data_IF_893086579848
#
_entry.id   IF_893086579848
#
_cell.length_a   1.000
_cell.length_b   1.000
_cell.length_c   1.000
_cell.angle_alpha   90.00
_cell.angle_beta   90.00
_cell.angle_gamma   90.00
#
_symmetry.space_group_name_H-M   'P 1'
#
loop_
_entity.id
_entity.type
_entity.pdbx_description
1 polymer ?
#
# COMPACT_ATOMS: atom_id res chain seq x y z
N UNK A 1 -13.21 29.67 -40.08
CA UNK A 1 -12.98 28.44 -41.50
C UNK A 1 -12.00 27.42 -41.68
N UNK A 2 -13.00 26.52 -42.54
CA UNK A 2 -12.53 25.14 -42.77
C UNK A 2 -11.50 25.01 -43.60
N UNK A 3 -10.95 23.86 -44.27
CA UNK A 3 -10.10 23.66 -45.14
C UNK A 3 -10.07 22.05 -45.57
N UNK A 4 -10.03 21.05 -45.89
CA UNK A 4 -10.16 20.05 -46.73
C UNK A 4 -8.52 20.02 -47.19
N UNK A 5 -8.32 18.79 -46.74
CA UNK A 5 -6.51 18.42 -47.58
C UNK A 5 -6.79 16.63 -48.06
N UNK A 6 -5.97 16.50 -49.04
CA UNK A 6 -5.62 14.81 -49.70
C UNK A 6 -4.20 14.76 -48.74
N UNK A 7 -3.90 14.75 -48.14
CA UNK A 7 -2.80 14.53 -47.85
C UNK A 7 -2.01 12.52 -47.65
N UNK A 8 -0.74 12.31 -48.05
CA UNK A 8 -0.44 10.62 -47.56
C UNK A 8 -0.31 10.78 -46.15
N UNK A 9 -0.69 9.14 -46.28
CA UNK A 9 0.21 8.61 -45.00
C UNK A 9 1.14 8.79 -43.87
N UNK A 10 2.11 9.18 -44.87
CA UNK A 10 3.65 8.96 -44.23
C UNK A 10 4.01 10.64 -44.09
N UNK A 11 3.26 11.49 -44.44
CA UNK A 11 3.64 12.65 -44.34
C UNK A 11 3.21 13.02 -42.92
N UNK A 12 4.39 14.15 -42.52
CA UNK A 12 4.62 14.31 -41.32
C UNK A 12 3.83 15.88 -40.83
N UNK A 13 3.23 15.63 -39.46
CA UNK A 13 2.75 16.88 -38.82
C UNK A 13 2.84 18.19 -39.58
N UNK A 14 4.44 19.04 -39.47
CA UNK A 14 5.03 19.82 -40.41
C UNK A 14 4.56 20.26 -41.67
N UNK A 15 5.08 18.92 -42.56
CA UNK A 15 4.26 19.23 -43.75
C UNK A 15 2.73 19.25 -43.82
N UNK A 16 2.05 18.82 -43.50
CA UNK A 16 0.57 18.92 -43.13
C UNK A 16 0.59 20.22 -42.59
N UNK A 17 0.84 21.33 -41.60
CA UNK A 17 0.76 22.42 -41.38
C UNK A 17 1.41 23.12 -42.78
N UNK A 18 2.45 23.12 -42.85
CA UNK A 18 3.04 23.92 -44.49
C UNK A 18 1.68 24.26 -45.05
N UNK A 19 0.97 22.58 -45.83
CA UNK A 19 -0.24 22.35 -46.79
C UNK A 19 -0.74 23.24 -46.41
N UNK A 20 -1.48 23.10 -45.17
CA UNK A 20 -2.54 23.71 -44.98
C UNK A 20 -2.63 25.22 -45.04
N UNK A 21 -1.56 25.67 -44.31
CA UNK A 21 -1.10 27.47 -43.97
C UNK A 21 -1.05 27.73 -46.30
N UNK A 22 -0.38 27.13 -46.92
CA UNK A 22 -0.37 27.58 -47.95
C UNK A 22 -1.78 27.66 -48.81
N UNK A 23 -2.54 26.92 -48.43
CA UNK A 23 -4.22 26.24 -48.55
C UNK A 23 -4.47 27.98 -48.54
N UNK A 24 -4.69 28.04 -47.00
CA UNK A 24 -4.97 29.20 -46.38
C UNK A 24 -4.80 30.45 -47.38
N UNK A 25 -3.39 30.89 -47.21
CA UNK A 25 -2.78 32.19 -48.04
C UNK A 25 -3.74 32.27 -49.71
N UNK A 26 -3.77 30.97 -50.23
CA UNK A 26 -4.57 31.15 -51.73
C UNK A 26 -5.93 31.54 -51.17
N UNK A 27 -6.71 31.63 -50.14
CA UNK A 27 -8.24 31.65 -50.05
C UNK A 27 -8.15 33.59 -49.56
N UNK A 28 -6.89 33.54 -48.84
CA UNK A 28 -7.29 35.04 -48.19
C UNK A 28 -6.34 35.93 -48.48
N UNK A 29 -5.33 36.00 -49.06
CA UNK A 29 -4.31 37.12 -49.52
C UNK A 29 -3.74 37.08 -49.31
N UNK A 30 -2.46 37.79 -49.77
CA UNK A 30 -0.47 38.07 -49.12
C UNK A 30 -0.43 38.85 -48.00
N UNK A 31 -1.63 39.57 -47.98
CA UNK A 31 -1.81 40.57 -46.54
C UNK A 31 -1.02 39.70 -45.26
N UNK A 32 -1.23 38.21 -45.14
CA UNK A 32 -1.04 37.21 -44.27
C UNK A 32 0.31 36.76 -44.43
N UNK A 33 1.22 36.93 -45.22
CA UNK A 33 2.86 36.44 -45.66
C UNK A 33 3.60 36.42 -44.63
N UNK A 34 2.98 36.46 -43.18
CA UNK A 34 4.22 35.83 -42.08
C UNK A 34 3.76 35.17 -41.37
N UNK A 35 2.78 34.00 -41.86
CA UNK A 35 2.47 33.08 -40.98
C UNK A 35 3.33 31.78 -41.26
N UNK A 36 4.50 31.63 -40.17
CA UNK A 36 5.05 30.33 -40.17
C UNK A 36 4.79 29.16 -39.37
N UNK A 37 4.63 28.07 -39.96
CA UNK A 37 4.31 26.38 -39.82
C UNK A 37 5.04 26.39 -38.45
N UNK A 38 5.94 26.51 -38.15
CA UNK A 38 6.57 26.68 -36.62
C UNK A 38 6.17 27.36 -35.64
N UNK A 39 4.77 28.09 -35.87
CA UNK A 39 3.98 28.94 -34.78
C UNK A 39 2.51 28.75 -34.73
N UNK A 40 2.51 27.25 -34.93
CA UNK A 40 1.41 26.97 -35.06
C UNK A 40 1.40 25.34 -34.71
N UNK A 41 0.45 24.26 -34.05
CA UNK A 41 0.47 22.67 -33.36
C UNK A 41 -0.76 22.66 -34.12
N UNK A 42 -1.06 21.10 -34.59
CA UNK A 42 -2.13 20.70 -34.72
C UNK A 42 -2.47 20.00 -33.71
N UNK A 43 -3.67 20.85 -32.92
CA UNK A 43 -4.99 20.37 -32.42
C UNK A 43 -5.70 19.31 -32.79
N UNK A 44 -6.42 18.00 -32.21
CA UNK A 44 -7.49 17.14 -32.89
C UNK A 44 -8.67 18.13 -32.29
N UNK A 45 -9.50 18.14 -33.31
CA UNK A 45 -11.09 18.76 -32.94
C UNK A 45 -11.87 18.58 -31.84
N UNK A 46 -12.17 19.30 -30.96
CA UNK A 46 -12.97 18.62 -29.74
C UNK A 46 -12.04 18.46 -28.84
N UNK A 47 -10.57 18.16 -28.52
CA UNK A 47 -9.82 17.57 -28.21
C UNK A 47 -8.67 18.49 -26.96
N UNK A 48 -7.94 18.15 -26.45
CA UNK A 48 -6.30 18.86 -25.82
C UNK A 48 -5.78 17.94 -26.20
N UNK A 49 -5.87 16.90 -27.38
CA UNK A 49 -4.74 16.22 -27.95
C UNK A 49 -4.08 16.90 -29.02
N UNK A 50 -2.36 16.92 -29.03
CA UNK A 50 -1.68 17.44 -30.28
C UNK A 50 -0.99 16.42 -30.99
N UNK A 51 -0.89 16.70 -32.27
CA UNK A 51 0.12 15.87 -33.43
C UNK A 51 1.38 16.57 -33.56
N UNK A 52 2.20 16.57 -32.23
CA UNK A 52 3.71 16.74 -32.40
C UNK A 52 4.97 15.90 -32.67
N UNK A 53 5.59 16.46 -33.09
CA UNK A 53 7.22 15.57 -33.60
C UNK A 53 7.12 14.71 -34.67
N UNK A 54 8.32 14.47 -35.23
CA UNK A 54 8.34 14.05 -36.47
C UNK A 54 8.76 12.62 -36.15
N UNK A 55 7.06 12.23 -36.54
CA UNK A 55 6.35 10.83 -37.39
C UNK A 55 5.25 10.97 -38.32
N UNK A 56 5.20 10.26 -38.87
CA UNK A 56 3.92 9.89 -40.33
C UNK A 56 3.18 9.71 -39.49
N UNK A 57 2.15 10.55 -40.08
CA UNK A 57 0.24 10.85 -39.41
C UNK A 57 -0.14 9.71 -39.15
N UNK A 58 -0.24 8.58 -40.30
CA UNK A 58 -0.56 7.27 -39.97
C UNK A 58 -0.04 6.45 -38.46
N UNK A 59 1.22 7.21 -37.78
CA UNK A 59 1.42 6.71 -36.59
C UNK A 59 0.62 7.16 -35.32
N UNK A 60 0.21 8.51 -35.60
CA UNK A 60 -0.81 8.99 -34.74
C UNK A 60 -2.26 8.32 -34.59
N UNK A 61 -2.23 8.15 -33.19
CA UNK A 61 -3.72 7.18 -33.02
C UNK A 61 -4.54 7.37 -33.39
N UNK A 62 -5.22 8.69 -33.01
CA UNK A 62 -6.31 9.53 -33.90
C UNK A 62 -6.00 9.49 -34.94
N UNK A 63 -5.54 9.54 -35.79
CA UNK A 63 -5.41 9.43 -37.74
C UNK A 63 -5.50 8.15 -37.94
N UNK A 64 -5.24 6.90 -37.52
CA UNK A 64 -5.28 5.47 -37.51
C UNK A 64 -6.84 5.11 -36.97
N UNK A 65 -7.08 5.62 -36.32
CA UNK A 65 -8.72 5.44 -35.85
C UNK A 65 -9.56 6.07 -36.60
N UNK A 66 -9.59 6.79 -37.18
CA UNK A 66 -10.01 7.83 -37.92
C UNK A 66 -10.10 6.68 -39.21
N UNK A 67 -8.92 6.14 -39.53
CA UNK A 67 -9.04 5.51 -40.92
C UNK A 67 -9.36 4.26 -41.09
N UNK A 68 -9.30 3.88 -39.98
CA UNK A 68 -10.53 2.24 -39.36
C UNK A 68 -12.32 2.69 -39.91
N UNK A 69 -12.31 3.53 -38.96
CA UNK A 69 -13.59 3.93 -39.26
C UNK A 69 -14.13 4.64 -40.10
N UNK A 70 -13.37 4.97 -41.13
CA UNK A 70 -13.63 5.39 -42.27
C UNK A 70 -14.07 6.84 -42.55
N UNK A 71 -13.76 7.72 -41.33
CA UNK A 71 -14.09 9.01 -40.91
C UNK A 71 -12.75 9.69 -41.31
N UNK A 72 -12.95 11.20 -41.86
CA UNK A 72 -12.11 11.94 -42.09
C UNK A 72 -11.97 12.36 -40.77
N UNK A 73 -10.29 12.73 -40.70
CA UNK A 73 -9.41 13.55 -39.33
C UNK A 73 -9.62 14.52 -39.20
N UNK A 74 -10.67 15.67 -37.93
CA UNK A 74 -10.76 16.77 -38.28
C UNK A 74 -9.55 17.04 -36.90
N UNK A 75 -8.77 18.15 -37.70
CA UNK A 75 -7.48 18.95 -36.93
C UNK A 75 -7.80 20.31 -36.79
N UNK A 76 -7.16 21.39 -36.14
CA UNK A 76 -7.20 22.24 -35.60
C UNK A 76 -6.13 22.95 -35.62
N UNK A 77 -5.38 24.23 -36.33
CA UNK A 77 -4.17 24.36 -36.32
C UNK A 77 -4.31 25.90 -35.19
N UNK A 78 -3.48 25.43 -34.23
CA UNK A 78 -3.73 26.33 -32.92
C UNK A 78 -2.31 27.43 -32.82
N UNK A 79 -2.03 27.95 -32.57
CA UNK A 79 -1.01 29.16 -32.35
C UNK A 79 -0.05 28.34 -30.88
N UNK A 80 1.17 28.31 -31.11
CA UNK A 80 1.86 28.13 -30.13
C UNK A 80 2.00 28.72 -28.80
N UNK A 81 1.87 29.89 -28.83
CA UNK A 81 1.57 31.23 -27.67
C UNK A 81 0.06 30.93 -26.94
N UNK A 82 -1.05 30.34 -27.86
CA UNK A 82 -1.82 30.06 -27.24
C UNK A 82 -2.01 28.84 -26.05
N UNK A 83 -1.33 27.53 -26.45
CA UNK A 83 -0.74 26.90 -26.13
C UNK A 83 0.18 26.73 -24.87
N UNK A 84 1.34 28.09 -24.75
CA UNK A 84 1.83 28.83 -23.98
C UNK A 84 1.67 29.45 -22.64
N UNK A 85 0.15 30.05 -22.89
CA UNK A 85 -1.07 30.45 -22.14
C UNK A 85 -1.43 29.76 -21.50
N UNK A 86 -1.80 28.30 -22.01
CA UNK A 86 -2.26 27.28 -20.75
C UNK A 86 -1.51 27.05 -20.25
N UNK A 87 -0.05 26.58 -20.56
CA UNK A 87 1.00 26.28 -19.53
C UNK A 87 1.13 27.12 -18.70
N UNK A 88 1.35 28.29 -19.04
CA UNK A 88 1.48 29.59 -17.90
C UNK A 88 0.33 29.48 -17.09
N UNK A 89 -0.49 29.52 -17.22
CA UNK A 89 -2.20 29.60 -16.18
C UNK A 89 -1.88 28.08 -15.27
N UNK A 90 -1.27 27.08 -15.79
CA UNK A 90 -1.41 25.88 -15.10
C UNK A 90 0.07 26.06 -14.03
N UNK A 91 0.90 25.98 -14.20
CA UNK A 91 2.14 26.58 -13.62
C UNK A 91 1.80 27.55 -12.46
N UNK A 92 1.35 28.82 -12.73
CA UNK A 92 1.20 30.30 -12.07
C UNK A 92 -0.43 29.23 -10.56
N UNK A 93 -1.09 27.80 -11.05
CA UNK A 93 -2.31 27.66 -10.21
C UNK A 93 -1.32 27.01 -9.23
N UNK A 94 -0.53 25.93 -10.14
CA UNK A 94 0.54 25.07 -9.00
C UNK A 94 1.35 25.98 -8.04
N UNK A 95 2.01 27.37 -8.57
CA UNK A 95 2.67 28.01 -7.83
C UNK A 95 1.98 28.45 -6.77
N UNK A 96 0.35 29.02 -6.81
CA UNK A 96 -0.18 29.38 -5.96
C UNK A 96 -0.41 28.13 -4.91
N UNK A 97 -1.07 26.69 -5.38
CA UNK A 97 -1.27 26.24 -4.18
C UNK A 97 0.25 25.39 -3.69
N UNK A 98 1.51 25.53 -3.79
CA UNK A 98 2.69 25.26 -3.12
C UNK A 98 3.06 26.10 -2.57
N UNK A 99 2.73 27.52 -3.26
CA UNK A 99 3.38 28.85 -2.08
C UNK A 99 2.28 29.15 -1.12
N UNK A 100 0.94 28.64 -1.22
CA UNK A 100 0.46 28.98 -0.10
C UNK A 100 0.92 28.33 1.61
N UNK A 101 1.68 28.87 1.89
CA UNK A 101 1.89 28.49 3.61
C UNK A 101 0.56 28.41 4.11
N UNK A 102 0.52 27.12 4.54
CA UNK A 102 -0.68 26.44 4.99
C UNK A 102 -1.06 27.37 6.71
N UNK A 103 -1.77 27.89 6.67
CA UNK A 103 -1.87 28.35 7.76
C UNK A 103 -2.31 27.22 9.38
N UNK A 104 -1.87 26.31 8.73
CA UNK A 104 -1.38 24.42 9.74
C UNK A 104 -0.42 24.90 9.78
N UNK A 105 1.03 25.29 10.97
CA UNK A 105 1.92 25.16 10.74
C UNK A 105 1.72 23.43 10.47
N UNK A 106 3.11 23.16 9.89
CA UNK A 106 3.37 21.60 9.58
C UNK A 106 3.35 21.71 11.03
N UNK A 107 2.40 20.09 11.49
CA UNK A 107 3.26 19.48 12.81
C UNK A 107 4.54 19.72 12.94
N UNK A 108 5.02 20.16 14.48
CA UNK A 108 6.44 20.48 14.41
C UNK A 108 6.92 18.89 14.13
N UNK A 109 7.89 18.84 13.16
CA UNK A 109 8.43 18.13 12.40
C UNK A 109 9.30 17.45 13.89
N UNK A 110 9.11 16.09 14.52
CA UNK A 110 9.91 15.73 16.04
C UNK A 110 10.97 16.24 15.55
N UNK A 111 11.75 17.11 16.19
CA UNK A 111 13.23 17.42 16.22
C UNK A 111 13.94 16.44 15.54
N UNK A 112 14.77 17.31 14.47
CA UNK A 112 15.75 15.95 14.07
C UNK A 112 16.64 16.28 15.20
N UNK A 113 16.55 15.15 15.65
CA UNK A 113 17.55 14.73 16.85
C UNK A 113 18.72 13.92 15.81
N UNK A 114 19.72 15.14 15.16
CA UNK A 114 20.67 15.34 15.15
C UNK A 114 21.64 15.05 16.95
N UNK A 115 21.32 13.68 16.99
CA UNK A 115 21.70 12.94 18.50
C UNK A 115 23.38 13.03 17.92
N UNK A 116 24.22 13.13 18.17
CA UNK A 116 25.83 12.61 18.25
C UNK A 116 25.47 11.21 17.99
N UNK A 117 25.85 10.66 16.84
CA UNK A 117 26.05 9.15 16.40
C UNK A 117 25.28 8.20 17.31
N UNK A 118 23.56 8.08 16.69
CA UNK A 118 22.87 7.18 17.31
C UNK A 118 23.32 5.60 17.91
N UNK A 119 23.84 5.30 18.89
CA UNK A 119 24.11 3.88 19.04
C UNK A 119 22.62 3.33 18.54
N UNK A 120 23.04 2.64 17.51
CA UNK A 120 21.68 1.88 17.03
C UNK A 120 21.99 0.33 17.33
N UNK A 121 21.38 -0.50 18.04
CA UNK A 121 21.39 -1.81 17.93
C UNK A 121 20.86 -2.74 16.60
N UNK A 122 21.66 -3.53 15.77
CA UNK A 122 21.52 -4.13 14.37
C UNK A 122 20.44 -5.36 15.32
N UNK A 123 19.37 -5.35 14.75
CA UNK A 123 18.30 -6.67 15.11
C UNK A 123 18.99 -7.84 15.27
N UNK A 124 20.31 -8.25 14.44
CA UNK A 124 21.10 -9.89 14.63
C UNK A 124 22.23 -9.93 15.56
N UNK A 125 21.82 -8.78 16.67
CA UNK A 125 22.78 -8.81 17.86
C UNK A 125 21.70 -8.98 18.96
N UNK A 126 20.73 -9.28 18.49
CA UNK A 126 19.49 -9.46 19.74
C UNK A 126 18.70 -11.32 19.84
N UNK A 127 19.61 -12.04 20.26
CA UNK A 127 19.44 -13.79 20.05
C UNK A 127 18.12 -14.06 21.32
N UNK A 128 17.50 -12.88 22.12
CA UNK A 128 16.21 -13.77 22.44
C UNK A 128 15.13 -13.77 21.67
N UNK A 129 14.06 -15.01 21.99
CA UNK A 129 12.54 -14.90 21.62
C UNK A 129 11.92 -13.40 21.48
N UNK A 130 11.39 -13.30 20.31
CA UNK A 130 10.53 -12.50 20.27
C UNK A 130 9.13 -12.83 21.12
N UNK A 131 8.65 -11.84 22.09
CA UNK A 131 7.40 -12.04 22.62
C UNK A 131 6.45 -10.74 22.12
N UNK A 132 5.59 -10.44 22.76
CA UNK A 132 4.80 -9.38 23.40
C UNK A 132 3.71 -9.14 24.09
N UNK A 133 3.25 -8.58 24.84
CA UNK A 133 2.23 -8.60 26.14
C UNK A 133 1.15 -8.00 25.83
N UNK A 134 0.10 -9.00 26.22
CA UNK A 134 -1.66 -8.70 25.37
C UNK A 134 -2.08 -7.60 26.61
N UNK A 135 -2.35 -6.69 26.61
CA UNK A 135 -2.54 -6.42 27.68
C UNK A 135 -4.18 -6.64 28.18
N UNK A 136 -5.06 -5.60 27.37
CA UNK A 136 -6.47 -5.52 27.09
C UNK A 136 -7.04 -6.00 25.51
N UNK A 137 -8.15 -5.85 25.73
CA UNK A 137 -9.27 -6.23 24.38
C UNK A 137 -10.55 -5.13 24.94
N UNK A 138 -10.81 -3.90 24.17
CA UNK A 138 -12.18 -3.13 24.56
C UNK A 138 -12.89 -3.09 23.08
N UNK A 139 -14.18 -2.98 23.39
CA UNK A 139 -15.17 -3.07 22.70
C UNK A 139 -15.60 -4.36 21.73
N UNK A 140 -15.08 -5.35 22.24
CA UNK A 140 -15.21 -6.67 21.86
C UNK A 140 -16.97 -6.81 21.33
N UNK A 141 -17.14 -7.57 20.85
CA UNK A 141 -18.76 -7.70 20.54
C UNK A 141 -18.79 -9.10 20.29
N UNK A 142 -18.74 -10.04 21.33
CA UNK A 142 -19.22 -11.19 22.16
C UNK A 142 -20.58 -11.37 22.50
N UNK A 143 -20.64 -12.09 22.28
CA UNK A 143 -21.89 -12.78 23.36
C UNK A 143 -21.86 -12.94 24.72
N UNK A 144 -22.77 -12.78 25.61
CA UNK A 144 -22.50 -12.55 27.22
C UNK A 144 -21.53 -13.77 27.39
N UNK A 145 -21.81 -14.86 26.80
CA UNK A 145 -22.24 -16.56 27.25
C UNK A 145 -20.76 -17.13 26.91
N UNK A 146 -19.93 -16.02 25.71
CA UNK A 146 -19.03 -16.74 25.17
C UNK A 146 -17.88 -16.51 26.28
N UNK A 147 -16.52 -17.10 26.13
CA UNK A 147 -15.41 -16.87 26.04
C UNK A 147 -14.64 -16.36 24.94
N UNK A 148 -13.57 -15.45 25.39
CA UNK A 148 -12.96 -14.60 24.34
C UNK A 148 -11.50 -14.98 24.13
N UNK A 149 -10.59 -15.26 22.84
CA UNK A 149 -9.58 -15.58 22.68
C UNK A 149 -9.19 -14.98 21.72
N UNK A 150 -7.36 -13.89 22.04
CA UNK A 150 -7.00 -13.97 20.80
C UNK A 150 -5.74 -14.55 20.33
N UNK A 151 -5.85 -15.22 19.17
CA UNK A 151 -4.46 -15.65 18.37
C UNK A 151 -3.68 -14.53 17.77
N UNK A 152 -2.27 -15.15 18.04
CA UNK A 152 -1.38 -14.05 17.36
C UNK A 152 -0.49 -14.54 16.50
N UNK A 153 -0.36 -14.82 15.25
CA UNK A 153 0.60 -15.24 14.24
C UNK A 153 1.82 -14.13 13.81
N UNK A 154 3.30 -14.32 13.09
CA UNK A 154 4.10 -13.87 12.78
C UNK A 154 4.02 -14.28 11.19
N UNK A 155 3.80 -13.33 10.26
CA UNK A 155 4.14 -13.68 8.88
C UNK A 155 4.92 -13.13 8.03
N UNK A 156 5.05 -13.87 7.06
CA UNK A 156 6.12 -12.86 5.72
C UNK A 156 5.38 -13.13 4.58
N UNK A 157 4.64 -12.34 4.00
CA UNK A 157 3.78 -12.61 2.80
C UNK A 157 2.33 -13.25 3.40
N UNK A 158 2.27 -14.59 3.09
CA UNK A 158 1.80 -15.55 3.12
C UNK A 158 2.36 -16.48 3.86
N UNK A 159 3.31 -16.59 3.74
CA UNK A 159 4.18 -17.55 4.74
C UNK A 159 4.17 -17.58 6.51
N UNK A 160 3.75 -18.47 7.42
CA UNK A 160 3.71 -18.42 8.55
C UNK A 160 5.25 -18.62 8.91
N UNK A 161 5.53 -17.92 9.92
CA UNK A 161 6.99 -17.19 10.68
C UNK A 161 7.43 -18.68 11.56
N UNK A 162 6.43 -19.17 12.63
CA UNK A 162 6.45 -19.43 13.26
C UNK A 162 4.93 -20.18 13.98
N UNK A 163 5.12 -20.80 14.78
CA UNK A 163 3.55 -21.53 15.19
C UNK A 163 3.00 -20.40 15.97
N UNK A 164 1.50 -20.02 16.05
CA UNK A 164 0.87 -18.99 16.03
C UNK A 164 0.45 -19.08 18.05
N UNK A 165 0.87 -17.97 18.54
CA UNK A 165 0.34 -18.05 19.55
C UNK A 165 -0.77 -17.70 20.35
N UNK A 166 -1.63 -18.20 20.82
CA UNK A 166 -3.11 -17.87 21.92
C UNK A 166 -3.10 -18.01 23.39
N UNK A 167 -3.81 -16.86 23.23
CA UNK A 167 -4.09 -16.46 24.37
C UNK A 167 -5.07 -17.26 25.61
N UNK A 168 -5.34 -17.30 27.11
CA UNK A 168 -5.89 -17.67 28.05
C UNK A 168 -7.36 -16.86 26.90
N UNK A 169 -8.64 -17.79 27.72
CA UNK A 169 -9.67 -17.72 27.57
C UNK A 169 -10.16 -16.46 28.45
N UNK A 170 -10.60 -15.55 28.33
CA UNK A 170 -10.87 -14.38 29.27
C UNK A 170 -12.80 -14.44 29.14
N UNK A 171 -13.62 -14.07 30.32
CA UNK A 171 -14.77 -13.98 30.50
C UNK A 171 -14.90 -12.40 30.35
N UNK A 172 -16.07 -11.69 29.75
CA UNK A 172 -15.92 -10.35 29.79
C UNK A 172 -17.06 -10.25 29.05
N UNK A 173 -18.05 -9.00 29.10
CA UNK A 173 -19.06 -8.63 28.21
C UNK A 173 -18.49 -7.38 26.79
N UNK A 174 -17.49 -7.10 26.99
CA UNK A 174 -16.96 -5.97 26.02
C UNK A 174 -15.77 -5.45 26.69
N UNK A 175 -14.73 -5.32 27.49
CA UNK A 175 -13.68 -5.24 28.25
C UNK A 175 -13.49 -6.47 28.94
N UNK A 176 -12.04 -7.14 28.15
CA UNK A 176 -11.47 -8.38 28.30
C UNK A 176 -9.98 -7.90 28.71
N UNK A 177 -9.17 -8.53 29.78
CA UNK A 177 -7.93 -7.64 30.29
C UNK A 177 -7.43 -9.61 30.36
N UNK A 178 -6.12 -9.83 29.79
CA UNK A 178 -5.55 -10.52 29.66
C UNK A 178 -3.95 -10.78 30.29
N UNK A 179 -3.27 -9.39 30.36
CA UNK A 179 -2.16 -8.99 30.83
C UNK A 179 -1.06 -10.13 30.80
N UNK A 180 -0.74 -11.12 29.31
CA UNK A 180 -0.19 -12.14 29.33
C UNK A 180 0.98 -11.94 27.95
N UNK A 181 1.84 -13.08 28.63
CA UNK A 181 2.98 -12.54 27.54
C UNK A 181 2.37 -14.28 26.32
N UNK A 182 2.64 -13.35 25.32
CA UNK A 182 2.49 -14.02 24.27
C UNK A 182 3.80 -14.46 23.35
N UNK A 183 4.59 -15.44 23.75
CA UNK A 183 5.79 -15.99 22.88
C UNK A 183 6.00 -16.56 22.08
N UNK A 184 6.93 -16.29 20.72
CA UNK A 184 6.76 -16.59 19.52
C UNK A 184 8.36 -17.78 19.77
N UNK A 185 8.10 -18.53 18.81
CA UNK A 185 9.63 -20.12 18.51
C UNK A 185 9.95 -18.98 17.00
N UNK A 186 10.48 -17.82 17.74
CA UNK A 186 11.84 -16.93 16.08
C UNK A 186 12.43 -16.42 17.29
N UNK A 187 13.63 -16.09 16.76
CA UNK A 187 14.23 -15.56 17.82
C UNK A 187 14.16 -13.96 17.19
N UNK A 188 14.28 -12.56 17.68
CA UNK A 188 14.61 -11.24 17.09
C UNK A 188 15.56 -11.65 16.17
N UNK A 189 16.49 -11.59 16.19
CA UNK A 189 17.85 -11.58 14.53
C UNK A 189 17.54 -12.04 13.57
N UNK A 190 15.99 -13.53 13.68
CA UNK A 190 15.97 -14.10 12.62
C UNK A 190 14.16 -13.33 12.26
N UNK A 191 13.63 -12.18 12.34
CA UNK A 191 13.00 -11.70 12.18
C UNK A 191 13.16 -10.61 10.72
N UNK A 192 12.14 -11.26 9.98
CA UNK A 192 12.36 -10.55 8.58
C UNK A 192 12.11 -8.95 8.46
N UNK A 193 12.95 -8.29 7.60
CA UNK A 193 12.17 -6.57 7.61
C UNK A 193 10.95 -6.51 7.39
N UNK A 194 10.20 -7.18 6.53
CA UNK A 194 8.42 -7.42 6.24
C UNK A 194 7.83 -7.93 7.42
N UNK A 195 8.01 -8.59 8.31
CA UNK A 195 7.37 -9.27 9.27
C UNK A 195 6.26 -8.23 9.76
N UNK A 196 4.59 -9.37 9.58
CA UNK A 196 3.38 -8.77 10.04
C UNK A 196 3.22 -9.32 11.25
N UNK A 197 2.95 -8.58 11.91
CA UNK A 197 2.22 -9.52 13.35
C UNK A 197 0.85 -9.59 13.20
N UNK A 198 -0.04 -10.62 13.30
CA UNK A 198 -1.01 -10.53 12.85
C UNK A 198 -2.35 -11.18 13.96
N UNK A 199 -3.25 -10.50 14.02
CA UNK A 199 -4.34 -11.08 15.58
C UNK A 199 -5.55 -11.39 14.61
N UNK A 200 -6.38 -12.29 15.21
CA UNK A 200 -7.54 -12.39 15.23
C UNK A 200 -8.57 -12.82 16.59
N UNK A 201 -9.74 -11.88 16.70
CA UNK A 201 -10.26 -12.15 18.15
C UNK A 201 -11.61 -13.68 17.66
N UNK A 202 -11.70 -14.39 18.79
CA UNK A 202 -12.49 -15.14 18.82
C UNK A 202 -13.42 -15.33 20.01
N UNK A 203 -14.74 -15.61 19.77
CA UNK A 203 -15.54 -16.19 20.88
C UNK A 203 -15.54 -17.41 20.55
N UNK A 204 -14.83 -18.13 21.43
CA UNK A 204 -15.65 -19.50 21.85
C UNK A 204 -16.25 -19.86 22.81
N UNK A 205 -16.70 -21.19 22.19
CA UNK A 205 -17.83 -21.73 23.07
C UNK A 205 -17.70 -23.36 23.03
N UNK A 206 -18.13 -24.26 24.24
CA UNK A 206 -18.05 -25.11 24.27
C UNK A 206 -19.06 -26.00 23.16
N UNK A 207 -19.00 -27.12 22.78
CA UNK A 207 -19.47 -28.40 21.83
C UNK A 207 -20.90 -28.87 23.09
N UNK A 208 -21.81 -28.06 22.95
CA UNK A 208 -23.16 -28.40 22.83
C UNK A 208 -23.79 -29.90 22.21
N UNK A 209 -23.54 -30.81 23.09
CA UNK A 209 -23.96 -31.93 22.39
C UNK A 209 -25.62 -31.91 22.22
N UNK A 210 -25.65 -31.22 20.96
CA UNK A 210 -27.22 -31.58 20.03
C UNK A 210 -28.59 -31.39 20.43
N UNK A 211 -29.31 -30.26 20.92
CA UNK A 211 -30.44 -30.31 20.96
C UNK A 211 -30.70 -30.06 19.62
N UNK A 212 -31.80 -30.55 18.89
CA UNK A 212 -32.12 -30.38 17.31
C UNK A 212 -32.89 -28.91 17.14
N UNK A 213 -31.56 -27.92 16.37
CA UNK A 213 -31.75 -26.65 15.58
C UNK A 213 -32.87 -26.80 14.76
N UNK A 214 -33.85 -26.57 15.32
CA UNK A 214 -35.29 -25.41 13.84
C UNK A 214 -34.31 -24.39 13.24
N UNK A 215 -34.29 -24.29 12.26
CA UNK A 215 -33.70 -23.52 11.03
C UNK A 215 -33.99 -22.06 11.89
N UNK A 216 -32.88 -21.61 12.25
CA UNK A 216 -32.62 -20.00 12.30
C UNK A 216 -31.47 -19.53 11.70
N UNK A 217 -31.29 -19.35 10.31
CA UNK A 217 -30.40 -19.29 9.55
C UNK A 217 -30.07 -17.10 9.40
N UNK A 218 -30.09 -16.92 10.23
CA UNK A 218 -29.82 -15.32 10.85
C UNK A 218 -29.32 -15.07 11.71
N UNK A 219 -27.84 -15.18 11.70
CA UNK A 219 -27.05 -14.04 12.55
C UNK A 219 -25.57 -13.78 12.26
N UNK A 220 -25.07 -15.36 11.40
CA UNK A 220 -23.36 -14.95 11.44
C UNK A 220 -22.77 -14.95 9.77
N UNK A 221 -22.87 -13.83 9.95
CA UNK A 221 -22.20 -13.39 8.59
C UNK A 221 -21.19 -13.97 8.36
N UNK A 222 -20.24 -14.58 8.90
CA UNK A 222 -18.65 -14.86 8.67
C UNK A 222 -19.12 -16.61 9.28
N UNK A 223 -17.87 -17.51 8.57
CA UNK A 223 -18.07 -18.79 8.54
C UNK A 223 -17.56 -19.23 9.63
N UNK A 224 -18.02 -20.04 10.80
CA UNK A 224 -18.03 -20.76 12.05
C UNK A 224 -16.52 -22.08 12.06
N UNK A 225 -15.69 -21.49 12.85
CA UNK A 225 -14.19 -22.49 12.66
C UNK A 225 -14.69 -23.44 13.83
N UNK A 226 -14.32 -24.70 13.52
CA UNK A 226 -14.27 -26.02 15.00
C UNK A 226 -12.56 -26.35 14.58
N UNK A 227 -12.27 -25.84 15.80
CA UNK A 227 -10.89 -26.37 16.15
C UNK A 227 -10.93 -26.96 17.73
N UNK A 228 -10.31 -28.10 18.36
CA UNK A 228 -9.60 -28.79 19.43
C UNK A 228 -10.97 -28.88 20.43
N UNK A 229 -12.02 -29.56 19.44
CA UNK A 229 -13.62 -29.43 20.26
C UNK A 229 -14.38 -28.93 20.47
N UNK A 230 -13.59 -27.07 20.19
CA UNK A 230 -14.61 -25.92 20.45
C UNK A 230 -14.78 -25.59 19.56
N UNK A 231 -16.02 -24.68 19.04
CA UNK A 231 -16.80 -23.27 18.03
C UNK A 231 -15.69 -22.27 18.33
N UNK A 232 -15.51 -21.77 17.32
CA UNK A 232 -14.91 -20.33 17.30
C UNK A 232 -15.98 -19.85 16.20
N UNK A 233 -16.11 -18.29 17.06
CA UNK A 233 -16.93 -17.16 15.66
C UNK A 233 -15.60 -16.42 15.61
N UNK A 234 -15.70 -16.31 14.72
CA UNK A 234 -14.68 -14.79 14.35
C UNK A 234 -15.57 -13.14 14.79
N UNK A 235 -14.63 -12.45 15.74
CA UNK A 235 -14.91 -11.43 15.92
C UNK A 235 -14.40 -10.15 15.24
N UNK A 236 -13.29 -9.94 15.72
CA UNK A 236 -12.43 -8.97 14.83
C UNK A 236 -10.95 -9.49 14.58
N UNK A 237 -10.31 -9.06 13.11
CA UNK A 237 -8.88 -9.28 13.42
C UNK A 237 -8.50 -7.69 13.24
N UNK A 238 -6.93 -7.53 13.12
CA UNK A 238 -6.12 -6.48 13.24
C UNK A 238 -4.49 -6.66 12.88
N UNK A 239 -4.10 -6.08 12.20
CA UNK A 239 -2.20 -6.49 11.64
C UNK A 239 -1.66 -5.36 11.41
N UNK A 240 -0.38 -5.49 12.09
CA UNK A 240 0.56 -4.48 12.54
C UNK A 240 1.80 -5.04 11.74
N UNK A 241 2.84 -4.04 10.92
CA UNK A 241 4.34 -4.09 10.89
C UNK A 241 4.68 -4.32 12.49
N UNK A 242 5.86 -4.98 12.30
CA UNK A 242 6.76 -5.39 13.63
C UNK A 242 8.13 -4.16 13.31
N UNK A 243 8.27 -3.77 12.19
CA UNK A 243 9.43 -2.71 12.03
C UNK A 243 8.05 -1.65 11.09
N UNK A 244 8.98 -0.39 11.92
CA UNK A 244 8.37 1.12 11.07
C UNK A 244 9.04 1.17 9.57
N UNK A 245 8.85 2.84 9.15
CA UNK A 245 9.10 2.74 7.72
C UNK A 245 10.44 2.90 7.74
N UNK A 246 11.28 3.48 9.05
CA UNK A 246 12.44 3.25 9.33
C UNK A 246 13.02 2.00 9.40
N UNK A 247 12.67 1.23 9.53
CA UNK A 247 13.18 0.00 9.81
C UNK A 247 13.79 -0.35 11.56
N UNK A 248 12.94 0.55 12.17
CA UNK A 248 12.93 0.09 13.58
C UNK A 248 12.04 -0.22 14.13
N UNK A 249 12.63 -2.05 15.35
CA UNK A 249 11.57 -2.39 15.63
C UNK A 249 10.70 -1.64 16.82
N UNK A 250 9.18 -2.04 16.44
CA UNK A 250 8.46 -1.15 17.54
C UNK A 250 8.71 -1.45 18.55
N UNK A 251 8.44 -0.36 19.76
CA UNK A 251 8.21 -0.55 21.57
C UNK A 251 7.24 -0.23 21.92
N UNK A 252 7.01 -0.71 22.99
CA UNK A 252 6.06 0.24 23.85
C UNK A 252 4.70 -0.17 23.56
N UNK A 253 3.62 0.55 23.95
CA UNK A 253 2.05 0.16 24.24
C UNK A 253 1.32 0.64 22.80
N UNK A 254 1.07 -0.11 22.52
CA UNK A 254 0.12 0.21 21.05
C UNK A 254 -1.45 -0.26 20.86
N UNK A 255 -2.21 0.57 20.58
CA UNK A 255 -3.69 0.50 20.36
C UNK A 255 -3.86 0.20 18.97
N UNK A 256 -4.16 -1.14 18.66
CA UNK A 256 -4.61 -1.03 17.57
C UNK A 256 -6.18 -1.48 17.45
N UNK A 257 -6.91 -0.72 16.24
CA UNK A 257 -8.17 -0.74 15.91
C UNK A 257 -9.02 -1.45 14.54
N UNK A 258 -9.67 -2.60 15.08
CA UNK A 258 -9.59 -3.40 14.55
C UNK A 258 -10.58 -3.72 13.53
N UNK A 259 -10.64 -4.55 12.36
CA UNK A 259 -11.47 -4.79 11.32
C UNK A 259 -12.51 -5.88 11.35
N UNK A 260 -13.73 -6.16 11.21
CA UNK A 260 -15.14 -6.52 11.48
C UNK A 260 -15.00 -7.54 10.42
N UNK A 261 -14.79 -7.89 9.01
CA UNK A 261 -15.26 -8.38 8.12
C UNK A 261 -13.91 -9.25 7.84
N UNK A 262 -14.52 -10.56 8.10
CA UNK A 262 -13.46 -11.56 7.76
C UNK A 262 -13.43 -11.98 6.16
N UNK A 263 -12.45 -12.39 5.48
CA UNK A 263 -12.50 -13.55 4.28
C UNK A 263 -12.93 -14.78 4.59
N UNK A 264 -13.57 -15.77 3.70
CA UNK A 264 -14.28 -16.85 3.54
C UNK A 264 -12.77 -17.80 4.14
N UNK A 265 -11.61 -17.64 3.06
CA UNK A 265 -10.09 -18.83 3.61
C UNK A 265 -9.53 -17.67 4.78
N UNK A 266 -9.24 -18.28 5.51
CA UNK A 266 -7.93 -18.15 7.09
C UNK A 266 -6.76 -18.98 7.00
N UNK A 267 -5.91 -18.36 6.96
CA UNK A 267 -4.62 -19.00 7.03
C UNK A 267 -4.15 -18.91 8.13
N UNK A 268 -4.27 -20.13 9.12
CA UNK A 268 -3.97 -20.34 10.55
C UNK A 268 -4.72 -19.54 11.56
N UNK A 269 -6.20 -19.42 10.97
CA UNK A 269 -7.40 -18.34 12.32
C UNK A 269 -6.82 -16.86 11.74
N UNK A 270 -6.01 -16.72 10.74
CA UNK A 270 -5.45 -15.38 10.91
C UNK A 270 -5.90 -14.62 9.49
N UNK A 271 -5.66 -13.79 9.29
CA UNK A 271 -5.73 -12.71 7.79
C UNK A 271 -4.21 -11.97 7.78
N UNK A 272 -3.68 -13.06 7.13
CA UNK A 272 -2.38 -12.56 6.63
C UNK A 272 -2.14 -11.40 5.61
N UNK A 273 -3.03 -11.70 4.70
CA UNK A 273 -3.13 -10.64 3.42
C UNK A 273 -3.73 -9.44 3.95
N UNK A 274 -4.80 -9.35 4.82
CA UNK A 274 -5.56 -8.42 5.22
C UNK A 274 -4.10 -7.26 5.63
N UNK A 275 -5.11 -5.69 5.46
CA UNK A 275 -4.05 -4.47 5.69
C UNK A 275 -3.22 -4.37 6.75
N UNK A 276 -2.23 -3.95 6.89
CA UNK A 276 -1.79 -3.54 8.11
C UNK A 276 -2.29 -1.79 8.81
N UNK A 277 -2.93 -0.94 8.01
CA UNK A 277 -4.19 0.01 8.50
C UNK A 277 -4.62 -0.87 10.10
N UNK A 278 -4.52 0.13 10.72
CA UNK A 278 -5.52 0.71 12.23
C UNK A 278 -7.43 0.47 11.09
N UNK A 279 -8.23 0.04 11.88
CA UNK A 279 -9.25 0.71 11.25
C UNK A 279 -9.63 2.54 11.50
N UNK A 280 -9.54 3.55 10.82
CA UNK A 280 -9.58 4.83 11.23
C UNK A 280 -11.06 5.23 12.42
N UNK A 281 -12.08 4.33 11.89
CA UNK A 281 -13.28 4.73 12.80
C UNK A 281 -12.86 4.15 14.50
N UNK A 282 -12.24 4.72 15.25
CA UNK A 282 -12.32 4.54 16.65
C UNK A 282 -12.67 4.22 17.41
N UNK A 283 -14.11 5.19 17.25
CA UNK A 283 -15.16 4.84 18.74
C UNK A 283 -15.77 3.40 18.77
N UNK A 284 -15.94 2.92 17.45
CA UNK A 284 -17.03 1.54 17.78
C UNK A 284 -16.39 0.35 17.10
N UNK A 285 -14.93 0.51 16.74
CA UNK A 285 -14.38 -1.34 16.46
C UNK A 285 -13.41 -1.29 17.88
N UNK A 286 -13.92 -2.81 17.75
CA UNK A 286 -13.23 -3.73 18.82
C UNK A 286 -11.38 -2.87 18.60
N UNK A 287 -10.85 -2.75 19.99
CA UNK A 287 -9.54 -2.41 20.13
C UNK A 287 -8.82 -3.68 20.60
N UNK A 288 -7.38 -3.95 20.45
CA UNK A 288 -6.66 -4.10 20.86
C UNK A 288 -5.28 -3.60 21.80
N UNK A 289 -5.00 -3.65 23.12
CA UNK A 289 -4.08 -3.13 23.64
C UNK A 289 -3.07 -4.38 23.90
N UNK A 290 -1.64 -3.74 23.28
CA UNK A 290 -0.38 -4.43 23.17
C UNK A 290 0.83 -3.83 23.59
N UNK A 291 1.29 -3.99 24.01
CA UNK A 291 3.01 -3.84 24.30
C UNK A 291 3.85 -4.92 24.20
N UNK A 292 5.07 -4.38 23.22
CA UNK A 292 5.87 -4.36 22.40
C UNK A 292 7.22 -4.07 23.24
N UNK A 293 7.88 -5.33 23.59
CA UNK A 293 8.77 -5.38 25.00
C UNK A 293 10.05 -4.53 24.64
N UNK A 294 10.72 -3.33 25.13
CA UNK A 294 12.17 -3.12 24.77
C UNK A 294 13.26 -4.12 25.15
N UNK A 295 13.90 -4.63 23.99
CA UNK A 295 15.20 -5.99 24.01
C UNK A 295 16.04 -4.91 24.53
N UNK A 296 16.29 -3.90 24.27
CA UNK A 296 17.96 -2.78 24.40
C UNK A 296 17.56 -1.79 24.82
N UNK A 297 18.53 -1.29 25.28
CA UNK A 297 18.38 0.16 25.74
C UNK A 297 18.57 1.69 24.66
N UNK A 298 19.18 0.74 23.63
CA UNK A 298 19.17 1.75 22.22
C UNK A 298 17.97 1.49 21.03
N UNK A 299 17.75 2.00 20.04
CA UNK A 299 16.95 1.36 19.28
C UNK A 299 17.10 0.25 18.07
N UNK A 300 16.93 -0.55 18.23
CA UNK A 300 16.64 -1.80 17.51
C UNK A 300 16.84 -1.53 16.09
N UNK A 301 17.63 -1.35 14.69
CA UNK A 301 17.53 -1.36 13.53
C UNK A 301 17.90 -2.71 12.50
N UNK A 302 16.98 -2.34 11.85
CA UNK A 302 16.95 -3.12 10.46
C UNK A 302 18.53 -3.45 9.78
N UNK A 303 19.30 -4.12 9.50
CA UNK A 303 20.54 -3.93 9.11
C UNK A 303 20.37 -3.27 7.57
N UNK A 304 21.44 -2.32 7.42
CA UNK A 304 21.33 -1.66 5.77
C UNK A 304 21.78 -2.63 4.77
N UNK A 305 21.71 -2.43 3.40
CA UNK A 305 22.07 -3.11 2.37
C UNK A 305 23.47 -3.48 2.47
N UNK A 306 24.03 -2.93 2.48
CA UNK A 306 25.89 -3.09 2.64
C UNK A 306 25.71 -4.11 3.72
N UNK A 307 25.61 -3.93 5.18
CA UNK A 307 25.47 -5.29 5.91
C UNK A 307 25.42 -5.94 5.42
N UNK A 308 24.28 -6.25 4.76
CA UNK A 308 23.67 -7.56 4.65
C UNK A 308 24.47 -8.49 3.63
N UNK A 309 24.99 -7.66 2.42
CA UNK A 309 26.00 -8.02 1.71
C UNK A 309 27.08 -8.61 2.24
N UNK A 310 27.59 -7.95 3.38
CA UNK A 310 28.99 -8.09 4.17
C UNK A 310 28.69 -9.54 4.79
N UNK A 311 27.52 -9.54 5.70
CA UNK A 311 27.14 -10.92 6.22
C UNK A 311 26.90 -11.81 5.29
N UNK A 312 26.35 -11.89 3.93
CA UNK A 312 26.17 -12.86 3.28
C UNK A 312 27.37 -13.64 2.47
N UNK A 313 28.63 -12.56 2.27
CA UNK A 313 29.97 -12.63 2.18
C UNK A 313 30.37 -14.05 2.88
N UNK A 314 30.37 -13.53 4.32
CA UNK A 314 31.33 -14.08 5.73
C UNK A 314 30.39 -15.77 5.61
N UNK A 315 28.71 -16.26 5.47
CA UNK A 315 28.53 -17.17 5.54
C UNK A 315 28.79 -17.86 4.24
N UNK A 316 28.93 -17.20 3.02
CA UNK A 316 29.27 -17.91 1.86
C UNK A 316 30.93 -18.65 1.50
N UNK A 317 31.77 -17.23 2.17
CA UNK A 317 33.07 -18.03 2.12
C UNK A 317 33.71 -18.67 3.23
N UNK A 318 32.93 -18.87 4.48
CA UNK A 318 32.94 -19.95 5.09
C UNK A 318 32.42 -21.52 5.28
N UNK A 319 31.81 -21.55 4.15
CA UNK A 319 31.05 -22.82 3.25
C UNK A 319 32.11 -23.36 2.57
N UNK A 320 32.97 -22.88 2.30
CA UNK A 320 34.09 -23.20 1.17
C UNK A 320 34.99 -23.59 1.92
N UNK A 321 35.15 -23.67 3.12
CA UNK A 321 35.99 -24.07 3.57
C UNK A 321 35.83 -25.41 4.75
N UNK A 322 34.72 -25.90 4.64
CA UNK A 322 34.47 -27.14 5.04
C UNK A 322 35.42 -28.31 4.39
N UNK A 323 36.42 -29.12 4.87
CA UNK A 323 36.65 -30.18 3.85
C UNK A 323 35.86 -31.15 3.78
N UNK A 324 35.24 -31.46 2.49
CA UNK A 324 34.48 -32.76 2.46
C UNK A 324 35.50 -34.16 3.25
N UNK A 325 35.04 -33.95 4.53
CA UNK A 325 35.38 -36.15 4.68
C UNK A 325 34.74 -36.83 4.29
N UNK A 326 35.69 -37.30 3.46
CA UNK A 326 35.40 -38.64 2.67
C UNK A 326 35.05 -39.66 3.39
N UNK A 327 34.15 -40.20 3.95
CA UNK A 327 33.94 -41.72 4.50
C UNK A 327 34.19 -42.63 3.23
#
# INVERSE_FOLDING_TARGET
DTASLKVWPSTSPSELMEQALRKWLTTHGPEEEGRQAEQYVLRVSDKLEFLCGDHPLIQYKYIKACLQAKECPHLTLVQVSTVQAMFEKEISAIGAVVNRKSSIPPLPLPPKRRGPSQVNTCVWEVSTHFKIVLIKGSKVNAEETAKVQVRAGLFHGTELLCKPAVSSESSGRSEHVWNSTLEFDITVSDLPRMTRLCFAVYAVMDKVKKQKSTKNAHINKYQTIRKSGKVHYPVAWVNTMLFDYKGQLKTGDIVLHSWSSFPDELEEMLNPIGTIQTNPYTENTTALHIHLPDYNPHPILFPPFDKILEKAAEIAGSSDCLPMVLS
#
